data_IF_551825563936
#
_entry.id   IF_551825563936
#
_cell.length_a   1.000
_cell.length_b   1.000
_cell.length_c   1.000
_cell.angle_alpha   90.00
_cell.angle_beta   90.00
_cell.angle_gamma   90.00
#
_symmetry.space_group_name_H-M   'P 1'
#
loop_
_entity.id
_entity.type
_entity.pdbx_description
1 polymer ?
#
# COMPACT_ATOMS: atom_id res chain seq x y z
N UNK A 1 7.53 -18.63 -18.73
CA UNK A 1 9.11 -17.80 -19.31
C UNK A 1 9.42 -16.45 -18.91
N UNK A 2 10.10 -15.82 -19.27
CA UNK A 2 10.49 -14.49 -19.19
C UNK A 2 9.35 -13.50 -19.69
N UNK A 3 8.68 -14.29 -21.09
CA UNK A 3 7.92 -13.03 -21.86
C UNK A 3 6.70 -13.40 -20.97
N UNK A 4 6.34 -14.79 -20.39
CA UNK A 4 4.82 -14.05 -19.60
C UNK A 4 5.13 -13.49 -18.36
N UNK A 5 6.48 -13.23 -17.81
CA UNK A 5 6.13 -12.16 -16.31
C UNK A 5 6.66 -11.18 -16.94
N UNK A 6 6.47 -10.82 -18.02
CA UNK A 6 6.84 -8.96 -18.90
C UNK A 6 5.36 -8.39 -18.97
N UNK A 7 4.92 -9.66 -19.78
CA UNK A 7 3.37 -9.66 -20.22
C UNK A 7 2.41 -9.31 -18.69
N UNK A 8 2.23 -10.43 -17.99
CA UNK A 8 2.05 -10.45 -16.49
C UNK A 8 1.81 -8.84 -15.82
N UNK A 9 3.25 -8.33 -15.66
CA UNK A 9 3.13 -7.53 -14.76
C UNK A 9 2.61 -6.06 -15.55
N UNK A 10 2.67 -5.80 -17.11
CA UNK A 10 2.47 -5.41 -18.28
C UNK A 10 0.78 -5.08 -18.03
N UNK A 11 0.02 -5.99 -17.62
CA UNK A 11 -1.29 -6.59 -17.46
C UNK A 11 -1.69 -5.77 -16.11
N UNK A 12 -0.70 -5.48 -15.25
CA UNK A 12 -1.24 -5.51 -13.60
C UNK A 12 -0.70 -4.21 -13.41
N UNK A 13 0.21 -3.13 -14.16
CA UNK A 13 0.41 -1.68 -14.50
C UNK A 13 -1.09 -1.27 -15.46
N UNK A 14 -1.71 -1.77 -16.24
CA UNK A 14 -2.34 -1.00 -17.16
C UNK A 14 -3.66 -1.41 -15.70
N UNK A 15 -4.12 -2.42 -15.50
CA UNK A 15 -5.12 -2.80 -14.28
C UNK A 15 -4.72 -1.36 -13.14
N UNK A 16 -3.99 -1.00 -12.56
CA UNK A 16 -4.07 0.02 -12.18
C UNK A 16 -4.29 1.16 -12.53
N UNK A 17 -4.17 1.73 -13.96
CA UNK A 17 -4.53 3.09 -14.74
C UNK A 17 -5.92 2.84 -14.85
N UNK A 18 -6.28 1.55 -15.27
CA UNK A 18 -8.04 1.32 -15.57
C UNK A 18 -8.59 1.57 -14.05
N UNK A 19 -8.09 1.01 -12.84
CA UNK A 19 -8.36 1.31 -11.68
C UNK A 19 -8.29 2.95 -10.83
N UNK A 20 -7.17 3.60 -11.74
CA UNK A 20 -7.27 5.06 -10.94
C UNK A 20 -7.95 5.85 -11.73
N UNK A 21 -8.32 5.14 -13.16
CA UNK A 21 -9.45 6.47 -13.93
C UNK A 21 -11.22 5.82 -13.50
N UNK A 22 -11.31 5.08 -13.11
CA UNK A 22 -12.97 4.05 -12.95
C UNK A 22 -12.84 3.72 -11.78
N UNK A 23 -11.93 3.40 -10.56
CA UNK A 23 -12.13 2.68 -9.48
C UNK A 23 -12.83 0.97 -9.65
N UNK A 24 -12.91 0.57 -9.09
CA UNK A 24 -13.61 -0.66 -8.57
C UNK A 24 -14.64 -0.60 -9.96
N UNK A 25 -15.04 0.14 -10.72
CA UNK A 25 -16.04 -0.60 -11.90
C UNK A 25 -14.95 -0.61 -13.04
N UNK A 26 -13.49 -0.50 -13.02
CA UNK A 26 -12.79 -1.06 -14.03
C UNK A 26 -13.43 -2.31 -14.88
N UNK A 27 -12.90 -2.46 -16.41
CA UNK A 27 -13.55 -3.59 -16.76
C UNK A 27 -12.23 -4.14 -17.78
N UNK A 28 -12.24 -5.65 -18.14
CA UNK A 28 -11.22 -6.21 -18.87
C UNK A 28 -10.97 -5.48 -20.28
N UNK A 29 -12.03 -4.46 -20.75
CA UNK A 29 -12.01 -3.91 -22.04
C UNK A 29 -11.09 -2.59 -22.24
N UNK A 30 -11.47 -2.50 -20.61
CA UNK A 30 -10.66 -0.53 -20.11
C UNK A 30 -9.58 -1.02 -20.09
N UNK A 31 -8.87 -2.51 -19.69
CA UNK A 31 -7.48 -2.83 -19.44
C UNK A 31 -6.92 -2.92 -21.28
N UNK A 32 -8.18 -3.78 -21.80
CA UNK A 32 -7.36 -4.10 -22.88
C UNK A 32 -7.52 -2.97 -24.11
N UNK A 33 -7.92 -2.26 -23.75
CA UNK A 33 -7.89 -0.60 -24.40
C UNK A 33 -6.04 0.05 -24.02
N UNK A 34 -6.21 0.23 -22.87
CA UNK A 34 -4.72 0.90 -22.18
C UNK A 34 -3.88 0.55 -22.81
N UNK A 35 -3.48 -1.35 -22.97
CA UNK A 35 -2.15 -1.70 -23.36
C UNK A 35 -2.29 -2.25 -24.88
N UNK A 36 -3.25 -1.74 -25.54
CA UNK A 36 -3.41 -2.20 -26.85
C UNK A 36 -3.61 -3.87 -27.57
N UNK A 37 -3.68 -4.43 -26.48
CA UNK A 37 -3.89 -5.70 -26.81
C UNK A 37 -5.60 -6.08 -26.37
N UNK A 38 -5.68 -7.73 -27.15
CA UNK A 38 -7.41 -7.95 -26.79
C UNK A 38 -7.51 -8.60 -25.31
N UNK A 39 -8.75 -8.66 -25.24
CA UNK A 39 -9.14 -9.62 -24.33
C UNK A 39 -9.07 -10.70 -23.93
N UNK A 40 -8.27 -11.40 -24.86
CA UNK A 40 -8.33 -12.91 -24.93
C UNK A 40 -6.85 -12.84 -24.30
N UNK A 41 -5.74 -12.06 -24.61
CA UNK A 41 -4.15 -11.99 -24.19
C UNK A 41 -4.62 -12.02 -22.84
N UNK A 42 -5.63 -10.78 -22.04
CA UNK A 42 -5.98 -10.99 -20.65
C UNK A 42 -6.57 -12.45 -19.83
N UNK A 43 -7.00 -12.82 -20.78
CA UNK A 43 -8.17 -13.89 -20.28
C UNK A 43 -6.76 -15.13 -20.41
N UNK A 44 -5.73 -15.40 -21.13
CA UNK A 44 -4.65 -16.31 -20.90
C UNK A 44 -3.87 -16.55 -19.75
N UNK A 45 -4.02 -15.13 -19.13
CA UNK A 45 -2.92 -14.82 -17.62
C UNK A 45 -4.15 -14.29 -16.61
N UNK A 46 -5.28 -14.22 -16.83
CA UNK A 46 -6.05 -14.48 -15.45
C UNK A 46 -6.92 -14.72 -15.95
N UNK A 47 -7.60 -15.55 -14.96
CA UNK A 47 -8.89 -16.23 -15.18
C UNK A 47 -10.40 -15.40 -15.54
N UNK A 48 -10.22 -13.88 -14.80
CA UNK A 48 -11.39 -13.45 -14.39
C UNK A 48 -10.79 -12.27 -13.78
N UNK A 49 -11.67 -10.84 -13.75
CA UNK A 49 -11.66 -9.66 -12.90
C UNK A 49 -11.23 -10.12 -11.73
N UNK A 50 -11.41 -10.81 -11.18
CA UNK A 50 -11.33 -10.99 -9.54
C UNK A 50 -9.80 -11.61 -9.42
N UNK A 51 -9.42 -12.47 -9.92
CA UNK A 51 -8.06 -13.13 -10.19
C UNK A 51 -7.13 -11.91 -10.40
N UNK A 52 -7.63 -11.39 -11.65
CA UNK A 52 -6.97 -9.82 -12.02
C UNK A 52 -6.01 -8.92 -10.64
N UNK A 53 -8.00 -8.50 -10.17
CA UNK A 53 -7.81 -7.57 -9.21
C UNK A 53 -6.84 -7.94 -8.14
N UNK A 54 -7.16 -9.56 -7.60
CA UNK A 54 -6.17 -9.86 -6.32
C UNK A 54 -4.79 -9.80 -6.81
N UNK A 55 -4.46 -10.31 -7.94
CA UNK A 55 -3.10 -9.89 -7.93
C UNK A 55 -2.12 -8.86 -8.14
N UNK A 56 -3.28 -7.91 -8.76
CA UNK A 56 -2.98 -6.02 -8.55
C UNK A 56 -2.70 -5.71 -7.29
N UNK A 57 -3.45 -6.22 -6.24
CA UNK A 57 -3.53 -5.63 -4.88
C UNK A 57 -2.10 -6.29 -4.20
N UNK A 58 -1.49 -7.80 -4.86
CA UNK A 58 -0.77 -7.90 -3.79
C UNK A 58 0.76 -7.54 -4.65
N UNK A 59 0.72 -7.36 -6.13
CA UNK A 59 1.77 -6.34 -6.78
C UNK A 59 2.15 -5.46 -6.01
N UNK A 60 1.00 -3.94 -5.87
CA UNK A 60 1.00 -3.29 -5.16
C UNK A 60 1.89 -3.18 -3.73
N UNK A 61 1.41 -4.07 -2.79
CA UNK A 61 2.02 -4.53 -1.49
C UNK A 61 3.28 -5.14 -1.97
N UNK A 62 3.98 -5.39 -2.82
CA UNK A 62 5.46 -6.53 -3.23
C UNK A 62 6.04 -5.11 -3.89
N UNK A 63 5.57 -4.08 -4.62
CA UNK A 63 6.03 -2.59 -4.53
C UNK A 63 6.55 -1.92 -3.35
N UNK A 64 5.35 -2.07 -2.07
CA UNK A 64 5.51 -1.11 -1.09
C UNK A 64 6.80 -2.02 -0.33
N UNK A 65 6.80 -3.11 -0.13
CA UNK A 65 7.94 -3.63 0.41
C UNK A 65 9.29 -3.53 -0.39
N UNK A 66 9.09 -3.36 -1.48
CA UNK A 66 10.46 -3.11 -2.09
C UNK A 66 11.23 -1.35 -1.99
N UNK A 67 9.98 -0.95 -2.21
CA UNK A 67 9.97 0.96 -1.25
C UNK A 67 10.69 0.89 0.16
N UNK A 68 10.16 -0.29 0.84
CA UNK A 68 10.74 -0.20 2.27
C UNK A 68 12.18 -0.80 2.02
N UNK A 69 12.69 -1.77 1.28
CA UNK A 69 14.07 -1.75 1.19
C UNK A 69 15.26 -1.24 0.85
N UNK A 70 14.54 -0.25 -0.09
CA UNK A 70 15.12 1.00 -0.35
C UNK A 70 15.16 2.29 0.89
N UNK A 71 14.42 2.43 1.31
CA UNK A 71 14.79 2.78 2.41
C UNK A 71 15.71 2.34 3.90
N UNK A 72 15.74 0.96 4.02
CA UNK A 72 16.42 0.17 4.67
C UNK A 72 18.19 0.61 4.32
N UNK A 73 17.70 0.77 2.92
CA UNK A 73 19.55 0.72 2.35
C UNK A 73 20.09 2.13 2.23
N UNK A 74 19.45 2.79 2.19
CA UNK A 74 19.69 4.50 2.32
C UNK A 74 20.58 4.78 3.26
N UNK A 75 22.44 4.90 3.11
CA UNK A 75 23.11 5.22 4.33
C UNK A 75 22.68 6.91 4.17
N UNK A 76 21.91 7.63 3.51
CA UNK A 76 22.11 9.03 3.80
C UNK A 76 20.88 9.21 4.95
N UNK A 77 20.19 8.19 5.41
CA UNK A 77 19.06 8.93 6.29
C UNK A 77 19.69 7.65 7.89
N UNK A 78 19.18 8.72 8.73
CA UNK A 78 19.38 8.26 10.28
C UNK A 78 18.15 7.48 10.29
N UNK A 79 18.01 6.86 11.53
CA UNK A 79 16.84 5.54 12.37
C UNK A 79 16.12 6.39 11.96
N UNK A 80 15.91 7.67 12.96
CA UNK A 80 15.03 8.86 12.59
C UNK A 80 13.91 8.79 11.84
N UNK A 81 15.14 9.18 10.81
CA UNK A 81 14.62 9.44 9.41
C UNK A 81 14.06 8.49 8.79
N UNK A 82 14.30 7.28 8.43
CA UNK A 82 13.61 5.81 7.89
C UNK A 82 12.78 5.47 8.88
N UNK A 83 12.26 5.79 10.17
CA UNK A 83 11.65 5.01 10.75
C UNK A 83 10.28 5.99 10.48
N UNK A 84 10.76 7.38 10.10
CA UNK A 84 9.39 8.17 8.97
C UNK A 84 8.80 7.85 8.19
N UNK A 85 10.23 7.96 7.16
CA UNK A 85 9.83 7.00 5.59
C UNK A 85 8.98 5.58 5.80
N UNK A 86 9.35 5.08 6.28
CA UNK A 86 9.00 3.35 6.35
C UNK A 86 7.46 3.07 6.59
N UNK A 87 7.42 3.81 7.90
CA UNK A 87 5.70 3.93 7.97
C UNK A 87 4.76 4.57 7.16
N UNK A 88 4.95 5.23 6.57
CA UNK A 88 4.45 6.57 5.30
C UNK A 88 4.52 5.82 4.15
N UNK A 89 5.63 4.52 3.66
CA UNK A 89 6.26 4.44 2.39
C UNK A 89 5.24 3.43 0.99
N UNK A 90 5.75 4.71 0.50
CA UNK A 90 4.23 4.49 -1.01
C UNK A 90 5.16 4.52 -2.05
N UNK A 91 5.09 3.79 -3.00
CA UNK A 91 5.66 3.63 -4.25
C UNK A 91 5.32 4.89 -4.70
N UNK A 92 6.17 5.89 -5.68
CA UNK A 92 5.97 6.92 -6.58
C UNK A 92 4.96 7.01 -7.38
N UNK A 93 5.08 5.56 -8.47
CA UNK A 93 4.30 5.42 -8.94
C UNK A 93 2.69 5.27 -8.76
N UNK A 94 2.48 5.24 -7.29
CA UNK A 94 1.27 4.86 -6.87
C UNK A 94 0.76 5.96 -6.05
N UNK A 95 1.34 7.13 -5.54
CA UNK A 95 0.90 8.30 -4.89
C UNK A 95 -0.33 9.25 -6.19
N UNK A 96 -0.08 9.34 -7.31
CA UNK A 96 -1.25 9.66 -7.76
C UNK A 96 -2.79 8.93 -7.74
N UNK A 97 -2.59 7.67 -7.51
CA UNK A 97 -3.48 7.08 -7.23
C UNK A 97 -4.94 7.20 -6.75
N UNK A 98 -6.29 6.86 -7.07
CA UNK A 98 -6.97 7.66 -6.19
C UNK A 98 -8.03 6.42 -5.31
N UNK A 99 -7.19 6.38 -4.12
CA UNK A 99 -7.86 5.56 -3.49
C UNK A 99 -8.87 5.58 -2.02
N UNK A 100 -9.93 6.72 -2.56
CA UNK A 100 -10.70 6.99 -1.54
C UNK A 100 -11.69 6.49 -1.79
N UNK A 101 -12.29 5.41 -2.97
CA UNK A 101 -13.58 4.87 -2.72
C UNK A 101 -13.12 3.28 -2.32
N UNK A 102 -12.20 3.25 -1.94
CA UNK A 102 -12.11 1.75 -1.69
C UNK A 102 -12.79 1.11 -0.25
N UNK A 103 -13.35 1.98 0.55
CA UNK A 103 -14.78 1.55 1.35
C UNK A 103 -15.45 0.74 0.50
N UNK A 104 -16.00 1.16 -0.62
CA UNK A 104 -16.44 -0.01 -1.41
C UNK A 104 -16.24 -1.40 -0.97
N UNK A 105 -15.05 -1.76 -0.78
CA UNK A 105 -14.67 -2.56 -1.60
C UNK A 105 -14.46 -4.16 -0.87
N UNK A 106 -15.30 -3.69 0.25
CA UNK A 106 -15.55 -5.21 1.45
C UNK A 106 -16.58 -5.64 1.03
N UNK A 107 -17.68 -4.84 0.64
CA UNK A 107 -18.99 -4.91 -0.01
C UNK A 107 -18.95 -5.63 -1.31
N UNK A 108 -18.36 -5.46 -2.16
CA UNK A 108 -18.40 -5.28 -3.48
C UNK A 108 -17.37 -6.53 -3.75
N UNK A 109 -16.14 -6.54 -3.32
CA UNK A 109 -14.84 -7.59 -3.13
C UNK A 109 -14.77 -8.43 -1.78
N UNK A 110 -15.63 -9.11 -1.19
CA UNK A 110 -15.09 -9.43 -0.22
C UNK A 110 -13.55 -10.37 -0.12
N UNK A 111 -13.22 -10.97 -0.89
CA UNK A 111 -12.16 -11.73 -0.91
C UNK A 111 -10.72 -10.70 -1.05
N UNK A 112 -10.99 -10.22 -2.00
CA UNK A 112 -9.75 -9.07 -1.80
C UNK A 112 -9.62 -7.93 -0.96
N UNK A 113 -10.62 -7.62 0.01
CA UNK A 113 -11.17 -6.75 0.74
C UNK A 113 -9.71 -7.74 1.99
N UNK A 114 -10.38 -9.24 2.06
CA UNK A 114 -9.81 -10.12 3.40
C UNK A 114 -8.07 -10.31 3.21
N UNK A 115 -7.72 -10.10 1.63
CA UNK A 115 -6.17 -9.94 1.31
C UNK A 115 -5.20 -8.91 1.43
N UNK A 116 -6.57 -7.73 1.67
CA UNK A 116 -6.06 -6.04 2.17
C UNK A 116 -5.54 -6.19 3.41
N UNK A 117 -6.48 -6.67 4.44
CA UNK A 117 -6.29 -7.36 5.73
C UNK A 117 -4.90 -7.61 6.18
N UNK A 118 -4.85 -8.51 5.38
CA UNK A 118 -4.12 -9.80 5.90
C UNK A 118 -2.41 -8.83 5.27
N UNK A 119 -2.50 -8.16 4.00
CA UNK A 119 -1.20 -7.82 3.92
C UNK A 119 -1.26 -6.37 4.67
N UNK A 120 -2.04 -5.75 5.54
CA UNK A 120 -1.60 -4.77 6.41
C UNK A 120 -1.45 -5.44 7.50
N UNK A 121 -1.28 -6.57 8.02
CA UNK A 121 -1.00 -6.65 9.23
C UNK A 121 -0.14 -7.96 9.44
N UNK A 122 1.03 -7.88 8.29
CA UNK A 122 1.89 -9.31 7.98
C UNK A 122 3.11 -8.30 7.66
N UNK A 123 3.76 -8.94 7.55
CA UNK A 123 5.37 -8.33 7.13
C UNK A 123 5.51 -7.02 7.99
N UNK A 124 5.71 -7.00 8.38
CA UNK A 124 6.44 -5.94 9.92
C UNK A 124 7.92 -6.01 10.59
N UNK A 125 8.26 -7.07 10.16
CA UNK A 125 9.68 -7.69 10.64
C UNK A 125 10.68 -6.77 10.49
N UNK A 126 10.69 -6.00 9.41
CA UNK A 126 11.74 -4.69 9.60
C UNK A 126 11.38 -4.10 9.92
N UNK A 127 10.25 -3.24 9.79
CA UNK A 127 9.86 -2.25 10.90
C UNK A 127 10.07 -2.64 12.02
N UNK A 128 9.27 -3.88 12.96
CA UNK A 128 9.41 -3.59 13.64
C UNK A 128 11.14 -3.59 14.85
N UNK A 129 11.88 -4.19 13.65
CA UNK A 129 13.44 -4.27 14.06
C UNK A 129 14.06 -2.91 14.05
N UNK A 130 13.33 -2.19 13.07
CA UNK A 130 13.85 -0.32 12.71
C UNK A 130 13.55 0.37 14.10
N UNK A 131 12.28 -0.12 14.78
CA UNK A 131 11.64 0.80 16.11
C UNK A 131 12.08 0.07 16.71
N UNK A 132 13.03 -1.60 17.15
CA UNK A 132 13.76 -1.70 18.08
C UNK A 132 15.10 -1.16 18.51
N UNK A 133 15.97 -0.87 17.21
CA UNK A 133 16.73 0.30 17.05
C UNK A 133 16.89 1.75 17.37
N UNK A 134 15.62 2.19 17.21
CA UNK A 134 15.62 3.63 17.48
C UNK A 134 15.37 3.47 18.91
N UNK A 135 14.97 2.90 19.51
CA UNK A 135 14.82 2.88 20.96
C UNK A 135 16.20 2.31 21.68
N UNK A 136 16.71 1.56 21.01
CA UNK A 136 18.76 1.19 21.74
C UNK A 136 19.12 2.44 21.39
N UNK A 137 19.13 3.15 20.43
CA UNK A 137 19.50 4.50 19.96
C UNK A 137 19.59 5.79 20.65
N UNK A 138 17.97 5.23 21.11
CA UNK A 138 17.46 6.41 22.12
C UNK A 138 16.79 7.87 20.86
N UNK A 139 16.82 7.67 19.63
CA UNK A 139 16.24 8.34 19.06
C UNK A 139 14.46 8.39 19.12
N UNK A 140 14.14 7.47 19.67
CA UNK A 140 12.66 6.99 20.43
C UNK A 140 12.44 6.92 21.38
N UNK A 141 11.70 7.26 22.38
CA UNK A 141 11.18 6.82 23.66
C UNK A 141 10.53 5.16 23.27
N UNK A 142 10.94 4.58 24.72
CA UNK A 142 10.58 3.36 24.64
C UNK A 142 8.74 3.21 24.52
N UNK A 143 8.58 2.59 23.95
CA UNK A 143 7.01 2.27 23.38
C UNK A 143 6.81 0.59 23.45
N UNK A 144 5.20 0.61 23.35
CA UNK A 144 4.92 -0.90 22.95
C UNK A 144 4.64 -1.05 21.97
N UNK A 145 5.80 -1.57 21.02
CA UNK A 145 5.53 -1.66 19.59
C UNK A 145 4.24 -2.06 18.90
N UNK A 146 3.62 -3.58 19.93
CA UNK A 146 2.33 -4.06 19.32
C UNK A 146 1.48 -3.06 19.67
N UNK A 147 1.29 -1.68 20.48
CA UNK A 147 -0.08 -0.68 20.67
C UNK A 147 0.56 0.34 19.52
N UNK A 148 2.12 0.65 19.21
CA UNK A 148 1.71 1.31 17.42
C UNK A 148 1.42 0.75 16.60
N UNK A 149 1.79 -0.34 16.34
CA UNK A 149 1.41 -1.68 14.78
C UNK A 149 0.08 -1.32 15.08
N UNK A 150 -0.73 -1.76 15.93
CA UNK A 150 -2.24 -1.37 16.15
C UNK A 150 -2.63 -0.43 15.48
N UNK A 151 -2.25 1.45 16.06
CA UNK A 151 -2.59 2.12 15.24
C UNK A 151 -2.29 2.52 14.34
N UNK A 152 -1.37 2.02 13.79
CA UNK A 152 -1.49 2.12 12.49
C UNK A 152 -2.09 1.39 11.58
N UNK A 153 -2.23 0.06 11.95
CA UNK A 153 -3.12 -0.91 11.18
C UNK A 153 -4.61 -0.73 11.21
N UNK A 154 -5.28 0.50 12.70
CA UNK A 154 -6.52 0.37 12.68
C UNK A 154 -6.54 1.73 11.95
N UNK A 155 -5.68 2.89 11.72
CA UNK A 155 -5.96 3.94 10.77
C UNK A 155 -6.54 3.90 9.10
N UNK A 156 -4.91 2.55 8.72
CA UNK A 156 -5.21 2.18 7.53
C UNK A 156 -6.31 1.07 7.26
N UNK A 157 -6.88 0.37 7.88
CA UNK A 157 -8.22 -0.17 7.84
C UNK A 157 -9.49 0.55 7.58
N UNK A 158 -9.46 2.28 9.11
CA UNK A 158 -10.50 2.94 8.71
C UNK A 158 -10.47 3.13 7.28
N UNK A 159 -9.68 3.52 6.38
CA UNK A 159 -9.64 4.38 5.34
C UNK A 159 -10.49 3.35 4.39
N UNK A 160 -10.16 1.89 4.38
CA UNK A 160 -10.81 0.68 3.55
C UNK A 160 -12.24 0.63 4.20
N UNK A 161 -12.65 1.06 5.49
CA UNK A 161 -14.04 0.49 5.93
C UNK A 161 -15.12 1.87 5.58
N UNK A 162 -14.67 3.14 5.58
CA UNK A 162 -14.85 4.16 6.16
C UNK A 162 -15.07 5.16 4.47
N UNK A 163 -15.84 6.01 4.46
CA UNK A 163 -15.27 7.01 3.45
C UNK A 163 -15.01 8.64 4.28
N UNK A 164 -14.11 8.08 5.32
CA UNK A 164 -13.36 8.88 6.15
C UNK A 164 -12.55 10.40 4.98
N UNK A 165 -11.71 9.61 4.01
CA UNK A 165 -11.12 10.32 2.95
C UNK A 165 -11.64 11.46 2.08
N UNK A 166 -12.94 10.76 1.60
CA UNK A 166 -14.28 11.90 1.11
C UNK A 166 -14.70 12.93 1.57
N UNK A 167 -14.40 12.28 3.17
CA UNK A 167 -15.38 13.50 4.19
C UNK A 167 -14.33 14.89 4.52
N UNK A 168 -13.00 13.98 4.79
CA UNK A 168 -12.00 14.92 5.22
C UNK A 168 -11.49 15.78 3.90
N UNK A 169 -11.72 15.47 2.74
CA UNK A 169 -11.08 15.72 1.60
C UNK A 169 -9.80 15.48 1.43
N UNK A 170 -9.15 14.32 1.81
CA UNK A 170 -7.96 13.86 1.75
C UNK A 170 -7.56 13.04 0.81
N UNK A 171 -6.87 12.88 0.25
CA UNK A 171 -5.88 12.13 -0.65
C UNK A 171 -5.60 11.22 0.68
N UNK A 172 -5.79 9.33 -0.13
CA UNK A 172 -4.97 8.58 0.82
C UNK A 172 -3.87 8.96 1.27
N UNK A 173 -2.49 9.02 0.48
CA UNK A 173 -1.24 10.07 0.33
C UNK A 173 -1.31 11.25 1.39
N UNK A 174 -1.92 12.23 1.50
CA UNK A 174 -2.07 12.89 2.63
C UNK A 174 -2.27 12.52 3.98
N UNK A 175 -3.63 11.71 4.29
CA UNK A 175 -3.87 11.20 5.19
C UNK A 175 -3.15 9.98 6.11
N UNK A 176 -2.01 9.24 5.02
CA UNK A 176 -1.58 8.38 5.78
C UNK A 176 -0.25 8.93 6.20
N UNK A 177 0.90 10.30 5.82
CA UNK A 177 1.68 11.36 6.49
C UNK A 177 1.22 11.59 7.38
N UNK A 178 -0.59 12.09 7.56
CA UNK A 178 -0.99 13.04 8.37
C UNK A 178 -0.89 11.89 9.96
N UNK A 179 -1.30 10.88 9.40
CA UNK A 179 -1.10 9.62 10.65
C UNK A 179 0.28 9.08 11.15
N UNK A 180 1.32 9.02 10.26
CA UNK A 180 2.42 8.82 10.47
C UNK A 180 3.01 10.02 11.28
N UNK A 181 3.03 11.17 10.88
CA UNK A 181 3.22 12.40 11.19
C UNK A 181 3.00 12.36 13.27
N UNK A 182 1.43 12.38 13.23
CA UNK A 182 1.01 12.21 15.00
C UNK A 182 1.97 11.25 15.23
N UNK A 183 2.39 10.31 14.80
CA UNK A 183 3.06 8.72 15.47
C UNK A 183 4.54 9.05 15.77
N UNK A 184 5.07 9.30 15.21
CA UNK A 184 6.54 9.66 14.94
C UNK A 184 6.20 10.92 16.56
N UNK A 185 5.91 12.17 15.77
CA UNK A 185 6.14 13.06 16.86
C UNK A 185 5.88 12.67 18.42
N UNK A 186 4.99 11.93 18.37
CA UNK A 186 4.63 11.23 19.44
C UNK A 186 5.61 10.22 20.12
N UNK A 187 6.16 9.91 19.68
CA UNK A 187 7.52 8.54 19.79
C UNK A 187 9.02 9.48 20.18
N UNK A 188 9.45 10.17 19.61
CA UNK A 188 10.25 10.97 19.27
C UNK A 188 10.86 11.26 21.06
N UNK A 189 12.17 11.05 21.52
CA UNK A 189 12.53 11.57 22.58
C UNK A 189 12.98 12.55 22.16
N UNK A 190 12.13 13.38 23.91
CA UNK A 190 12.40 14.78 24.23
C UNK A 190 13.95 15.09 24.61
N UNK A 191 14.66 15.73 24.54
CA UNK A 191 15.41 16.80 25.31
C UNK A 191 15.25 17.54 26.62
#
# INVERSE_FOLDING_TARGET
GVVNMELREKILQGTMQAFNQKGLKFTMDDIAHILGISKKTIYQVFADKEALFLAMVDYLFDCIKESEREVMADESLGTLEKIRKILGVMPESYKEIDFRQMYLLKDKFPEIYHQVELRLETGWETTIALLEQGMEEGVIRRINIPVLKMMLEASLEQFFQRDILIQSKLSYGEALEEVVNILVDGIITRQ
#
